data_IF_114970407325
#
_entry.id   IF_114970407325
#
_cell.length_a   1.000
_cell.length_b   1.000
_cell.length_c   1.000
_cell.angle_alpha   90.00
_cell.angle_beta   90.00
_cell.angle_gamma   90.00
#
_symmetry.space_group_name_H-M   'P 1'
#
loop_
_entity.id
_entity.type
_entity.pdbx_description
1 polymer ?
#
# COMPACT_ATOMS: atom_id res chain seq x y z
N UNK A 1 16.42 38.05 4.87
CA UNK A 1 15.19 37.78 3.79
C UNK A 1 15.79 36.24 3.57
N UNK A 2 15.61 35.35 4.27
CA UNK A 2 15.69 33.98 4.05
C UNK A 2 14.18 33.62 3.59
N UNK A 3 14.04 33.38 2.33
CA UNK A 3 12.48 32.67 1.67
C UNK A 3 11.92 31.65 2.33
N UNK A 4 11.58 31.00 2.82
CA UNK A 4 10.91 30.15 2.67
C UNK A 4 9.89 29.27 2.05
N UNK A 5 10.32 28.71 0.98
CA UNK A 5 10.17 27.73 0.09
C UNK A 5 8.96 26.60 0.32
N UNK A 6 7.73 26.97 0.69
CA UNK A 6 6.49 26.53 1.33
C UNK A 6 6.03 25.84 -0.17
N UNK A 7 6.79 24.69 -0.26
CA UNK A 7 6.24 23.58 -0.80
C UNK A 7 5.14 23.30 -0.69
N UNK A 8 3.80 23.83 -1.41
CA UNK A 8 2.19 23.31 -1.60
C UNK A 8 2.64 22.21 -1.83
N UNK A 9 2.15 20.90 -1.09
CA UNK A 9 1.94 19.55 -1.44
C UNK A 9 0.47 19.77 -1.90
N UNK A 10 -0.32 19.15 -3.19
CA UNK A 10 -1.32 18.87 -2.88
C UNK A 10 -2.50 18.30 -2.87
N UNK A 11 -3.36 18.57 -2.37
CA UNK A 11 -4.17 17.48 -1.51
C UNK A 11 -4.68 16.54 -2.92
N UNK A 12 -4.68 15.33 -2.26
CA UNK A 12 -4.98 14.60 -3.12
C UNK A 12 -6.28 14.10 -3.09
N UNK A 13 -7.30 14.32 -4.91
CA UNK A 13 -8.74 14.05 -4.92
C UNK A 13 -9.00 12.20 -4.71
N UNK A 14 -9.61 11.83 -4.02
CA UNK A 14 -10.04 10.71 -4.08
C UNK A 14 -11.20 10.09 -4.99
N UNK A 15 -11.18 9.07 -5.60
CA UNK A 15 -12.84 9.18 -6.19
C UNK A 15 -13.27 8.34 -5.53
N UNK A 16 -14.23 8.52 -4.84
CA UNK A 16 -15.18 7.56 -3.59
C UNK A 16 -16.01 6.97 -3.94
N UNK A 17 -16.40 6.44 -5.64
CA UNK A 17 -17.09 5.66 -6.13
C UNK A 17 -16.91 4.23 -5.72
N UNK A 18 -17.67 3.67 -4.97
CA UNK A 18 -17.26 1.71 -4.68
C UNK A 18 -17.31 1.13 -5.78
N UNK A 19 -16.10 0.46 -5.94
CA UNK A 19 -16.30 -0.37 -6.71
C UNK A 19 -16.40 -2.09 -6.30
N UNK A 20 -16.92 -3.00 -7.03
CA UNK A 20 -17.01 -4.17 -6.88
C UNK A 20 -15.69 -5.37 -6.43
N UNK A 21 -15.96 -6.02 -5.38
CA UNK A 21 -14.47 -6.49 -5.15
C UNK A 21 -13.39 -7.30 -5.80
N UNK A 22 -14.08 -7.72 -6.73
CA UNK A 22 -13.61 -8.35 -8.55
C UNK A 22 -12.43 -6.81 -8.82
N UNK A 23 -12.77 -5.87 -8.99
CA UNK A 23 -11.95 -4.46 -9.24
C UNK A 23 -10.98 -4.54 -8.19
N UNK A 24 -11.19 -4.23 -7.48
CA UNK A 24 -10.20 -4.01 -6.86
C UNK A 24 -9.25 -4.98 -6.20
N UNK A 25 -9.57 -6.29 -6.36
CA UNK A 25 -8.33 -7.50 -6.47
C UNK A 25 -7.58 -7.72 -7.56
N UNK A 26 -8.86 -7.35 -8.79
CA UNK A 26 -7.93 -6.96 -10.09
C UNK A 26 -6.51 -6.23 -9.72
N UNK A 27 -6.74 -4.67 -9.41
CA UNK A 27 -5.70 -3.84 -9.41
C UNK A 27 -4.54 -4.08 -8.49
N UNK A 28 -4.85 -4.88 -6.94
CA UNK A 28 -3.94 -5.26 -6.54
C UNK A 28 -3.23 -6.49 -6.95
N UNK A 29 -3.46 -7.31 -7.55
CA UNK A 29 -2.94 -8.21 -8.48
C UNK A 29 -1.78 -7.75 -9.31
N UNK A 30 -2.27 -6.58 -10.12
CA UNK A 30 -1.30 -6.03 -10.92
C UNK A 30 -0.42 -5.23 -10.13
N UNK A 31 -0.94 -4.49 -9.33
CA UNK A 31 0.80 -4.28 -8.58
C UNK A 31 1.59 -4.83 -7.98
N UNK A 32 1.11 -5.91 -7.39
CA UNK A 32 1.56 -6.79 -6.62
C UNK A 32 2.82 -7.39 -8.18
N UNK A 33 2.12 -7.86 -9.02
CA UNK A 33 2.86 -8.17 -9.83
C UNK A 33 4.32 -7.32 -10.50
N UNK A 34 3.97 -6.31 -10.64
CA UNK A 34 4.82 -5.27 -11.01
C UNK A 34 6.02 -5.11 -10.10
N UNK A 35 5.61 -5.54 -8.88
CA UNK A 35 6.44 -5.20 -7.51
C UNK A 35 7.13 -6.20 -7.57
N UNK A 36 6.74 -7.77 -7.47
CA UNK A 36 7.07 -9.27 -8.14
C UNK A 36 8.82 -8.82 -9.37
N UNK A 37 8.52 -8.45 -10.39
CA UNK A 37 9.49 -7.72 -11.08
C UNK A 37 10.12 -6.65 -11.31
N UNK A 38 9.77 -6.14 -10.30
CA UNK A 38 10.75 -4.60 -9.93
C UNK A 38 12.28 -5.54 -9.27
N UNK A 39 13.17 -4.63 -9.43
CA UNK A 39 14.18 -4.94 -8.83
C UNK A 39 14.94 -3.83 -8.12
N UNK A 40 14.34 -2.46 -8.20
CA UNK A 40 14.58 -1.69 -6.89
C UNK A 40 13.66 -2.00 -6.16
N UNK A 41 14.40 -2.17 -4.81
CA UNK A 41 14.10 -2.08 -3.28
C UNK A 41 12.84 -1.43 -3.06
N UNK A 42 13.11 -0.02 -3.25
CA UNK A 42 12.09 1.23 -2.74
C UNK A 42 11.44 1.02 -3.90
N UNK A 43 11.11 1.16 -5.38
CA UNK A 43 10.36 0.89 -6.02
C UNK A 43 9.01 -0.01 -5.50
N UNK A 44 9.81 -1.44 -5.74
CA UNK A 44 9.19 -2.73 -4.91
C UNK A 44 8.77 -2.19 -3.68
N UNK A 45 8.94 -1.93 -2.92
CA UNK A 45 8.39 -1.73 -1.34
C UNK A 45 6.98 -0.99 -1.97
N UNK A 46 6.97 0.33 -2.99
CA UNK A 46 6.02 1.05 -3.07
C UNK A 46 4.74 0.85 -3.69
N UNK A 47 4.98 -0.20 -4.93
CA UNK A 47 4.20 -1.03 -5.76
C UNK A 47 3.49 -2.07 -4.46
N UNK A 48 4.41 -2.68 -3.60
CA UNK A 48 3.40 -3.91 -2.72
C UNK A 48 2.45 -2.89 -1.26
N UNK A 49 3.03 -1.66 -1.66
CA UNK A 49 2.21 -0.60 -0.17
C UNK A 49 0.96 -0.88 -1.81
N UNK A 50 1.07 -0.09 -2.51
CA UNK A 50 -0.25 0.23 -3.16
C UNK A 50 -1.05 -0.74 -3.22
N UNK A 51 -0.34 -2.00 -3.51
CA UNK A 51 -1.03 -3.30 -3.92
C UNK A 51 -1.36 -3.59 -2.73
N UNK A 52 -1.57 -3.31 -1.07
CA UNK A 52 -1.91 -3.55 0.38
C UNK A 52 -3.31 -2.74 0.48
N UNK A 53 -3.17 -1.59 -0.38
CA UNK A 53 -4.26 -0.29 -0.29
C UNK A 53 -5.52 -0.98 -1.15
N UNK A 54 -5.39 -1.55 -2.17
CA UNK A 54 -5.98 -2.45 -3.09
C UNK A 54 -6.52 -3.65 -1.96
N UNK A 55 -6.01 -4.46 -1.68
CA UNK A 55 -6.23 -5.49 -1.12
C UNK A 55 -7.17 -5.10 0.21
N UNK A 56 -6.88 -4.30 0.71
CA UNK A 56 -7.77 -3.43 1.94
C UNK A 56 -8.93 -2.93 1.56
N UNK A 57 -9.30 -2.62 0.34
CA UNK A 57 -10.38 -1.79 -0.19
C UNK A 57 -11.33 -2.90 -1.06
N UNK A 58 -10.65 -3.80 -1.74
CA UNK A 58 -11.44 -5.32 -1.64
C UNK A 58 -12.31 -5.67 -0.34
N UNK A 59 -11.38 -6.08 0.67
CA UNK A 59 -11.44 -6.79 2.07
C UNK A 59 -13.07 -5.52 2.57
N UNK A 60 -12.70 -4.17 2.71
CA UNK A 60 -13.93 -3.12 2.91
C UNK A 60 -15.10 -3.56 1.81
N UNK A 61 -14.94 -3.92 0.75
CA UNK A 61 -15.57 -4.03 -0.24
C UNK A 61 -16.86 -5.47 -0.02
N UNK A 62 -15.75 -6.35 0.15
CA UNK A 62 -16.28 -7.82 0.97
C UNK A 62 -17.30 -7.67 2.34
N UNK A 63 -17.34 -7.48 3.38
CA UNK A 63 -17.57 -6.32 4.02
C UNK A 63 -19.28 -6.47 3.96
N UNK A 64 -19.25 -5.76 2.78
CA UNK A 64 -20.76 -4.89 2.30
C UNK A 64 -21.20 -6.57 1.45
N UNK A 65 -20.81 -7.01 1.75
CA UNK A 65 -21.55 -8.43 0.55
C UNK A 65 -21.70 -9.68 1.37
N UNK A 66 -22.78 -9.67 1.81
CA UNK A 66 -23.63 -10.75 2.70
C UNK A 66 -23.21 -12.08 2.23
N UNK A 67 -22.84 -12.42 0.76
CA UNK A 67 -22.01 -13.86 0.67
C UNK A 67 -20.69 -14.03 0.76
N UNK A 68 -19.95 -13.20 1.09
CA UNK A 68 -18.51 -13.11 1.07
C UNK A 68 -17.74 -12.36 2.26
N UNK A 69 -18.66 -11.95 3.05
CA UNK A 69 -18.36 -11.23 4.46
C UNK A 69 -17.37 -11.71 4.95
N UNK A 70 -17.65 -13.07 5.29
CA UNK A 70 -16.88 -13.87 6.40
C UNK A 70 -15.50 -13.87 5.83
N UNK A 71 -15.43 -13.87 4.54
CA UNK A 71 -14.09 -13.79 3.80
C UNK A 71 -13.19 -12.90 3.97
N UNK A 72 -13.42 -11.84 4.01
CA UNK A 72 -12.61 -10.54 4.80
C UNK A 72 -11.64 -10.79 5.71
N UNK A 73 -11.94 -11.56 6.73
CA UNK A 73 -11.12 -11.25 7.56
C UNK A 73 -9.48 -12.23 7.23
N UNK A 74 -9.46 -13.51 6.17
CA UNK A 74 -8.67 -13.78 5.61
C UNK A 74 -8.18 -12.50 4.38
N UNK A 75 -8.67 -11.80 4.01
CA UNK A 75 -8.23 -11.05 3.09
C UNK A 75 -7.47 -9.92 3.90
N UNK A 76 -7.81 -9.28 5.30
CA UNK A 76 -7.16 -8.39 5.92
C UNK A 76 -5.91 -9.46 6.41
N UNK A 77 -6.14 -10.65 6.71
CA UNK A 77 -4.98 -11.43 7.50
C UNK A 77 -3.84 -11.56 6.16
N UNK A 78 -4.27 -12.14 5.47
CA UNK A 78 -3.23 -12.56 3.97
C UNK A 78 -2.73 -10.72 3.83
N UNK A 79 -3.15 -9.53 3.69
CA UNK A 79 -2.81 -8.53 3.63
C UNK A 79 -1.31 -7.87 4.78
N UNK A 80 -1.61 -8.38 5.69
CA UNK A 80 -1.18 -7.67 7.04
C UNK A 80 0.70 -8.58 7.11
N UNK A 81 0.56 -9.70 6.35
CA UNK A 81 1.84 -10.56 5.81
C UNK A 81 2.49 -9.69 4.77
N UNK A 82 1.67 -9.41 3.71
CA UNK A 82 2.19 -8.99 2.59
C UNK A 82 2.62 -7.18 3.41
N UNK A 83 2.17 -6.89 3.92
CA UNK A 83 2.85 -5.50 4.28
C UNK A 83 4.24 -5.72 5.52
N UNK A 84 4.28 -6.94 6.18
CA UNK A 84 5.41 -7.35 6.86
C UNK A 84 5.96 -7.77 6.08
N UNK A 85 6.13 -8.12 4.95
CA UNK A 85 7.10 -8.57 3.48
C UNK A 85 8.18 -7.08 3.46
N UNK A 86 6.71 -5.98 2.85
CA UNK A 86 7.13 -5.18 2.58
C UNK A 86 8.35 -4.15 3.81
N UNK A 87 7.91 -4.08 4.69
CA UNK A 87 9.09 -4.15 5.98
C UNK A 87 10.12 -4.45 5.76
N UNK A 88 10.40 -6.39 5.83
CA UNK A 88 11.31 -6.89 5.66
C UNK A 88 12.33 -6.31 4.17
N UNK A 89 11.91 -5.79 3.25
CA UNK A 89 12.45 -5.00 2.04
C UNK A 89 13.32 -4.07 2.32
N UNK A 90 13.30 -3.49 3.63
CA UNK A 90 14.22 -2.64 4.17
C UNK A 90 15.78 -3.23 4.56
N UNK A 91 17.13 -2.77 4.33
CA UNK A 91 18.10 -3.14 5.64
C UNK A 91 17.77 -2.76 6.76
N UNK A 92 18.49 -3.55 7.85
CA UNK A 92 17.92 -3.35 9.35
C UNK A 92 18.93 -2.50 9.76
N UNK A 93 20.50 -1.71 8.98
CA UNK A 93 21.24 -0.57 9.36
C UNK A 93 21.46 -0.39 8.30
N UNK A 94 21.33 1.21 8.37
CA UNK A 94 21.91 2.26 8.02
C UNK A 94 20.83 3.43 8.83
N UNK A 95 21.59 3.99 9.69
CA UNK A 95 21.34 5.38 10.39
C UNK A 95 21.79 6.97 9.22
N UNK A 96 22.22 6.38 8.02
CA UNK A 96 22.23 7.64 7.22
C UNK A 96 21.04 7.20 6.13
N UNK A 97 19.75 6.25 6.35
CA UNK A 97 18.80 6.82 5.51
C UNK A 97 18.16 7.59 5.60
N UNK A 98 17.64 8.39 4.03
CA UNK A 98 16.93 9.57 3.28
C UNK A 98 15.76 9.75 4.35
N UNK A 99 15.64 11.09 4.65
CA UNK A 99 14.12 11.10 5.57
C UNK A 99 12.83 10.64 4.71
N UNK A 100 12.48 10.18 3.48
CA UNK A 100 11.51 9.75 2.84
C UNK A 100 11.39 7.79 2.80
N UNK A 101 12.89 7.67 3.36
CA UNK A 101 12.64 6.03 3.63
C UNK A 101 12.12 5.90 5.21
N UNK A 102 12.14 6.73 6.11
CA UNK A 102 11.20 6.93 7.70
C UNK A 102 10.16 7.22 7.20
N UNK A 103 9.57 8.24 6.64
CA UNK A 103 8.00 8.05 6.29
C UNK A 103 7.47 7.09 5.94
N UNK A 104 8.25 6.29 4.68
CA UNK A 104 7.42 4.89 4.22
C UNK A 104 6.99 3.80 5.50
N UNK A 105 7.77 3.72 6.46
CA UNK A 105 7.65 2.83 7.18
C UNK A 105 6.46 3.32 7.89
N UNK A 106 6.69 4.68 8.46
CA UNK A 106 5.19 5.47 9.50
C UNK A 106 3.72 4.73 8.22
N UNK A 107 4.12 4.55 7.37
CA UNK A 107 2.84 4.17 6.49
C UNK A 107 2.21 2.39 6.47
N UNK A 108 3.59 2.25 6.73
CA UNK A 108 2.87 0.08 6.89
C UNK A 108 2.87 -0.16 8.43
N UNK A 109 2.75 0.40 9.47
CA UNK A 109 2.68 0.58 10.68
C UNK A 109 1.68 0.84 11.04
#
# INVERSE_FOLDING_TARGET
LHREASSRRPLLTFDERPYPVKHYIKEAKRLKHKADAELDRLSKAFNYLDAAMFFVESGIAMEKDPQISTSSYTMFAETVELLKFVLKLKNPVDSSAPPSEKDFLALCL
#
